data_IF_292627957378
#
_entry.id   IF_292627957378
#
_cell.length_a   1.000
_cell.length_b   1.000
_cell.length_c   1.000
_cell.angle_alpha   90.00
_cell.angle_beta   90.00
_cell.angle_gamma   90.00
#
_symmetry.space_group_name_H-M   'P 1'
#
loop_
_entity.id
_entity.type
_entity.pdbx_description
1 polymer ?
#
# COMPACT_ATOMS: atom_id res chain seq x y z
N UNK A 1 -12.51 -13.61 13.93
CA UNK A 1 -12.03 -12.37 14.98
C UNK A 1 -12.18 -11.43 14.70
N UNK A 2 -13.13 -10.24 15.91
CA UNK A 2 -13.49 -9.37 15.17
C UNK A 2 -12.76 -8.37 14.48
N UNK A 3 -12.55 -7.74 13.78
CA UNK A 3 -11.75 -6.04 13.05
C UNK A 3 -11.05 -5.38 14.99
N UNK A 4 -10.07 -5.19 14.84
CA UNK A 4 -9.90 -3.78 15.82
C UNK A 4 -10.52 -2.60 15.39
N UNK A 5 -10.62 -1.99 16.95
CA UNK A 5 -11.70 -0.79 16.95
C UNK A 5 -11.03 0.06 15.99
N UNK A 6 -9.72 0.83 15.70
CA UNK A 6 -9.01 1.48 14.50
C UNK A 6 -9.81 1.65 13.37
N UNK A 7 -9.61 -0.07 12.90
CA UNK A 7 -10.34 -0.21 11.52
C UNK A 7 -12.00 0.31 11.11
N UNK A 8 -12.33 0.20 11.93
CA UNK A 8 -13.70 0.54 11.85
C UNK A 8 -14.69 2.24 12.16
N UNK A 9 -13.52 3.09 12.45
CA UNK A 9 -13.72 4.64 12.62
C UNK A 9 -12.70 5.52 11.50
N UNK A 10 -13.75 5.88 10.29
CA UNK A 10 -12.81 6.75 9.40
C UNK A 10 -11.96 7.25 9.90
N UNK A 11 -11.85 8.37 10.62
CA UNK A 11 -10.85 9.29 10.91
C UNK A 11 -10.04 8.45 11.48
N UNK A 12 -9.89 7.53 12.11
CA UNK A 12 -8.73 6.53 12.25
C UNK A 12 -7.93 5.73 11.42
N UNK A 13 -9.13 5.47 10.31
CA UNK A 13 -8.37 4.65 9.05
C UNK A 13 -7.77 5.28 8.85
N UNK A 14 -8.11 6.22 8.29
CA UNK A 14 -7.98 7.34 6.74
C UNK A 14 -6.75 7.69 7.73
N UNK A 15 -6.24 8.08 9.11
CA UNK A 15 -4.95 8.38 9.42
C UNK A 15 -3.98 7.96 9.57
N UNK A 16 -4.43 6.31 9.57
CA UNK A 16 -3.34 5.42 9.42
C UNK A 16 -2.84 5.51 7.73
N UNK A 17 -3.69 5.27 6.90
CA UNK A 17 -3.31 5.69 5.40
C UNK A 17 -2.34 6.91 5.32
N UNK A 18 -2.63 7.60 5.31
CA UNK A 18 -2.05 9.28 5.27
C UNK A 18 -1.00 9.13 5.78
N UNK A 19 -0.49 8.40 6.97
CA UNK A 19 1.13 8.54 7.86
C UNK A 19 1.45 7.59 7.15
N UNK A 20 1.15 6.14 6.64
CA UNK A 20 1.87 5.35 5.89
C UNK A 20 2.50 5.82 4.31
N UNK A 21 1.44 6.13 3.60
CA UNK A 21 1.75 7.05 2.29
C UNK A 21 2.53 7.99 2.48
N UNK A 22 2.37 9.17 3.26
CA UNK A 22 3.26 9.89 3.45
C UNK A 22 4.95 9.24 3.84
N UNK A 23 4.95 8.25 4.32
CA UNK A 23 6.69 7.92 4.78
C UNK A 23 6.98 7.27 3.20
N UNK A 24 5.68 6.73 2.69
CA UNK A 24 6.28 6.00 1.23
C UNK A 24 6.43 6.83 0.55
N UNK A 25 5.97 8.17 0.53
CA UNK A 25 6.14 9.31 -1.01
C UNK A 25 7.51 9.40 -0.34
N UNK A 26 8.09 9.91 0.79
CA UNK A 26 9.26 10.61 1.67
C UNK A 26 10.05 9.28 0.80
N UNK A 27 9.95 8.27 1.58
CA UNK A 27 11.26 6.95 0.88
C UNK A 27 11.82 7.28 -0.36
N UNK A 28 9.85 7.06 -1.52
CA UNK A 28 10.92 6.89 -2.80
C UNK A 28 11.07 8.51 -3.39
N UNK A 29 10.79 9.38 -3.03
CA UNK A 29 11.56 10.69 -3.53
C UNK A 29 13.07 10.51 -3.07
N UNK A 30 13.06 10.10 -1.83
CA UNK A 30 15.18 10.09 -1.63
C UNK A 30 15.70 9.18 -2.55
N UNK A 31 14.41 7.99 -2.73
CA UNK A 31 15.33 6.89 -4.08
C UNK A 31 15.93 7.86 -5.12
N UNK A 32 14.39 8.42 -5.75
CA UNK A 32 14.91 9.37 -6.90
C UNK A 32 15.99 10.30 -6.97
N UNK A 33 15.69 10.61 -6.32
CA UNK A 33 17.08 11.61 -5.67
C UNK A 33 18.53 11.28 -5.60
N UNK A 34 18.17 10.46 -5.36
CA UNK A 34 20.05 9.09 -5.48
C UNK A 34 20.40 8.60 -6.30
N UNK A 35 19.05 7.95 -7.35
CA UNK A 35 19.45 7.46 -8.96
C UNK A 35 19.81 8.75 -9.23
N UNK A 36 19.25 10.19 -9.76
CA UNK A 36 19.40 11.20 -10.15
C UNK A 36 21.29 11.24 -9.81
N UNK A 37 21.59 11.31 -8.61
CA UNK A 37 23.13 11.30 -8.13
C UNK A 37 24.20 10.47 -8.65
N UNK A 38 23.33 9.16 -9.06
CA UNK A 38 24.36 7.99 -9.22
C UNK A 38 24.94 7.41 -7.93
N UNK A 39 24.13 7.70 -7.07
CA UNK A 39 24.14 6.91 -5.83
C UNK A 39 23.95 5.73 -5.65
N UNK A 40 24.14 4.83 -6.29
CA UNK A 40 23.24 3.41 -6.56
C UNK A 40 23.68 2.43 -5.39
N UNK A 41 24.54 2.61 -4.26
CA UNK A 41 24.44 1.46 -3.12
C UNK A 41 23.50 2.06 -2.19
N UNK A 42 23.51 3.37 -2.25
CA UNK A 42 22.57 3.96 -1.16
C UNK A 42 21.09 3.66 -1.81
N UNK A 43 20.78 4.01 -3.03
CA UNK A 43 19.51 3.69 -3.70
C UNK A 43 18.95 2.56 -3.83
N UNK A 44 20.14 1.62 -3.62
CA UNK A 44 19.87 0.45 -3.23
C UNK A 44 19.60 -0.21 -2.28
N UNK A 45 20.01 0.59 -0.92
CA UNK A 45 19.44 0.50 0.80
C UNK A 45 17.81 1.25 0.75
N UNK A 46 17.97 2.11 0.06
CA UNK A 46 16.75 2.83 0.02
C UNK A 46 15.41 2.35 -0.57
N UNK A 47 15.70 1.99 -1.52
CA UNK A 47 14.60 0.84 -1.75
C UNK A 47 14.48 -0.89 -0.93
N UNK A 48 15.63 -1.37 -0.26
CA UNK A 48 14.75 -2.56 0.76
C UNK A 48 14.11 -1.73 1.93
N UNK A 49 14.54 -0.61 2.36
CA UNK A 49 13.61 0.10 3.24
C UNK A 49 12.54 0.55 2.69
N UNK A 50 12.31 1.04 1.44
CA UNK A 50 10.80 1.04 0.51
C UNK A 50 10.10 -0.26 0.73
N UNK A 51 10.69 -1.43 0.45
CA UNK A 51 10.28 -2.64 0.12
C UNK A 51 9.68 -3.21 1.49
N UNK A 52 10.30 -2.98 2.93
CA UNK A 52 10.01 -3.33 4.30
C UNK A 52 8.85 -2.58 4.87
N UNK A 53 9.26 -1.31 3.77
CA UNK A 53 7.96 -0.19 4.49
C UNK A 53 6.47 -0.69 4.16
N UNK A 54 6.52 -1.17 3.09
CA UNK A 54 5.26 -1.55 2.33
C UNK A 54 4.93 -2.81 2.93
N UNK A 55 5.51 -3.45 2.89
CA UNK A 55 5.37 -4.89 3.80
C UNK A 55 4.45 -5.07 4.76
N UNK A 56 5.43 -4.06 5.47
CA UNK A 56 5.01 -3.80 7.50
C UNK A 56 4.05 -3.19 7.42
N UNK A 57 3.91 -1.90 6.99
CA UNK A 57 2.95 -0.98 6.73
C UNK A 57 1.40 -1.38 6.17
N UNK A 58 1.35 -1.12 5.18
CA UNK A 58 0.43 -1.11 3.99
C UNK A 58 0.26 -2.79 3.95
N UNK A 59 0.33 -3.52 3.49
CA UNK A 59 0.28 -4.67 3.21
C UNK A 59 -0.23 -5.69 4.25
N UNK A 60 0.55 -4.96 5.40
CA UNK A 60 -0.06 -5.89 6.82
C UNK A 60 -1.66 -5.24 7.31
N UNK A 61 -1.71 -3.99 6.94
CA UNK A 61 -3.12 -3.41 7.24
C UNK A 61 -4.16 -4.20 6.21
N UNK A 62 -4.02 -3.83 4.92
CA UNK A 62 -4.53 -4.73 3.80
C UNK A 62 -4.90 -6.14 4.54
N UNK A 63 -3.82 -7.12 4.84
CA UNK A 63 -4.28 -8.06 5.21
C UNK A 63 -5.45 -8.35 6.62
N UNK A 64 -5.24 -7.59 7.50
CA UNK A 64 -6.38 -6.92 8.77
C UNK A 64 -7.73 -6.75 8.17
N UNK A 65 -7.47 -5.67 7.33
CA UNK A 65 -9.08 -5.32 6.50
C UNK A 65 -9.41 -6.23 5.72
N UNK A 66 -9.23 -7.40 4.82
CA UNK A 66 -9.30 -8.62 4.02
C UNK A 66 -9.97 -9.41 5.40
N UNK A 67 -9.37 -9.75 6.46
CA UNK A 67 -9.20 -10.98 7.22
C UNK A 67 -10.78 -10.79 8.42
N UNK A 68 -10.88 -9.29 8.57
CA UNK A 68 -11.82 -8.66 9.06
C UNK A 68 -13.07 -7.91 8.41
N UNK A 69 -12.69 -6.96 8.39
CA UNK A 69 -13.42 -5.44 8.09
C UNK A 69 -13.92 -5.77 6.79
N UNK A 70 -13.53 -6.71 5.61
CA UNK A 70 -14.23 -6.58 4.50
C UNK A 70 -15.13 -7.71 4.49
N UNK A 71 -14.88 -8.62 5.47
CA UNK A 71 -15.95 -10.08 5.79
C UNK A 71 -17.51 -9.28 6.25
N UNK A 72 -16.80 -8.51 7.10
CA UNK A 72 -17.63 -8.02 8.28
C UNK A 72 -18.64 -7.07 7.48
N UNK A 73 -18.29 -5.93 6.30
CA UNK A 73 -19.16 -5.23 5.07
C UNK A 73 -19.74 -6.05 4.10
N UNK A 74 -19.05 -7.23 3.74
CA UNK A 74 -19.84 -8.06 2.56
C UNK A 74 -20.81 -8.76 3.37
N UNK A 75 -21.18 -9.46 4.58
CA UNK A 75 -21.36 -9.92 5.47
C UNK A 75 -22.85 -8.64 5.76
N UNK A 76 -22.88 -7.37 5.60
CA UNK A 76 -23.79 -6.56 6.71
C UNK A 76 -24.78 -5.99 5.40
N UNK A 77 -24.41 -6.30 3.93
CA UNK A 77 -24.89 -5.55 2.89
C UNK A 77 -24.11 -6.25 1.89
N UNK A 78 -25.12 -6.86 0.43
CA UNK A 78 -25.25 -7.62 -0.46
C UNK A 78 -24.53 -6.18 -1.89
N UNK A 79 -25.24 -4.94 -1.72
CA UNK A 79 -24.41 -3.55 -2.02
C UNK A 79 -23.12 -3.82 -1.75
N UNK A 80 -22.54 -3.88 -1.09
CA UNK A 80 -21.16 -3.61 -0.60
C UNK A 80 -19.82 -4.63 -1.55
N UNK A 81 -20.37 -5.82 -1.95
CA UNK A 81 -19.72 -7.17 -2.15
C UNK A 81 -19.14 -6.22 -3.59
N UNK A 82 -19.35 -5.60 -4.40
CA UNK A 82 -18.59 -5.15 -5.70
C UNK A 82 -17.56 -4.69 -4.99
N UNK A 83 -17.77 -3.34 -4.37
CA UNK A 83 -16.86 -2.25 -3.76
C UNK A 83 -15.80 -2.98 -2.79
N UNK A 84 -16.12 -4.20 -2.48
CA UNK A 84 -15.05 -5.18 -1.21
C UNK A 84 -14.32 -6.08 -1.84
N UNK A 85 -14.69 -6.74 -3.49
CA UNK A 85 -13.78 -7.28 -4.71
C UNK A 85 -13.02 -6.19 -5.28
N UNK A 86 -13.72 -5.11 -5.57
CA UNK A 86 -12.63 -3.95 -6.31
C UNK A 86 -11.12 -3.35 -5.34
N UNK A 87 -11.55 -3.34 -4.00
CA UNK A 87 -10.84 -2.82 -2.58
C UNK A 87 -9.79 -4.13 -2.88
N UNK A 88 -10.52 -5.60 -2.53
CA UNK A 88 -9.25 -6.75 -2.48
C UNK A 88 -8.30 -7.29 -3.71
N UNK A 89 -9.24 -6.61 -4.75
CA UNK A 89 -8.30 -7.16 -6.08
C UNK A 89 -7.11 -5.49 -6.05
N UNK A 90 -7.17 -4.58 -5.54
CA UNK A 90 -6.16 -3.41 -5.63
C UNK A 90 -5.12 -3.72 -4.41
N UNK A 91 -5.07 -4.33 -3.41
CA UNK A 91 -4.47 -5.27 -2.59
C UNK A 91 -3.21 -5.73 -3.22
N UNK A 92 -4.16 -6.86 -4.09
CA UNK A 92 -3.19 -7.93 -5.18
C UNK A 92 -2.21 -7.40 -6.44
N UNK A 93 -2.95 -5.69 -6.22
CA UNK A 93 -2.13 -5.23 -7.08
C UNK A 93 -0.98 -4.58 -6.73
N UNK A 94 -1.00 -4.07 -5.52
CA UNK A 94 0.53 -3.72 -4.28
C UNK A 94 1.23 -4.94 -4.40
N UNK A 95 0.76 -6.06 -3.69
CA UNK A 95 1.52 -7.19 -3.34
C UNK A 95 2.13 -7.67 -4.86
N UNK A 96 1.86 -7.51 -6.39
CA UNK A 96 1.59 -8.08 -7.29
C UNK A 96 3.58 -6.97 -7.86
N UNK A 97 3.48 -5.00 -7.47
CA UNK A 97 4.28 -4.60 -7.70
C UNK A 97 5.37 -4.77 -6.62
N UNK A 98 4.87 -5.19 -5.11
CA UNK A 98 6.28 -4.87 -4.31
C UNK A 98 7.08 -6.72 -4.58
N UNK A 99 6.27 -7.57 -5.20
CA UNK A 99 7.48 -8.75 -5.92
C UNK A 99 7.80 -8.32 -7.02
N UNK A 100 7.39 -7.50 -7.99
CA UNK A 100 8.08 -7.22 -9.17
C UNK A 100 9.46 -6.38 -9.01
N UNK A 101 9.56 -5.57 -8.04
CA UNK A 101 10.36 -4.45 -7.07
C UNK A 101 11.37 -5.82 -6.57
N UNK A 102 10.82 -6.68 -6.09
CA UNK A 102 12.02 -7.63 -5.18
C UNK A 102 12.71 -8.56 -6.45
N UNK A 103 12.02 -8.99 -7.45
CA UNK A 103 12.72 -9.83 -8.18
C UNK A 103 13.36 -8.82 -9.26
N UNK A 104 13.37 -7.12 -9.43
CA UNK A 104 14.07 -6.12 -9.92
C UNK A 104 15.12 -5.91 -9.15
N UNK A 105 15.00 -6.06 -8.07
CA UNK A 105 15.95 -5.67 -7.75
C UNK A 105 17.66 -6.86 -7.39
N UNK A 106 16.94 -7.67 -7.22
CA UNK A 106 17.68 -9.15 -7.10
C UNK A 106 18.22 -9.58 -8.56
N UNK A 107 17.79 -9.32 -10.17
CA UNK A 107 18.07 -9.65 -11.16
C UNK A 107 18.71 -8.76 -11.82
N UNK A 108 18.05 -7.52 -12.02
CA UNK A 108 18.67 -5.96 -12.28
C UNK A 108 19.52 -5.54 -11.82
N UNK A 109 19.08 -4.96 -10.67
CA UNK A 109 19.67 -4.31 -9.58
C UNK A 109 18.85 -3.16 -9.10
N UNK A 110 19.32 -2.34 -8.63
CA UNK A 110 18.53 -1.03 -8.60
C UNK A 110 18.77 0.12 -10.13
N UNK A 111 17.59 0.56 -9.99
CA UNK A 111 17.30 1.13 -11.59
C UNK A 111 15.95 1.89 -11.59
N UNK A 112 15.69 2.92 -13.23
CA UNK A 112 14.62 3.41 -13.19
C UNK A 112 12.89 2.71 -13.17
N UNK A 113 13.26 1.41 -13.05
CA UNK A 113 12.53 0.63 -13.23
C UNK A 113 12.06 0.27 -12.05
N UNK A 114 12.63 0.10 -11.07
CA UNK A 114 12.43 -0.22 -9.58
C UNK A 114 11.61 1.44 -9.13
N UNK A 115 12.30 1.90 -9.47
CA UNK A 115 11.39 3.58 -8.79
C UNK A 115 10.35 3.67 -9.51
N UNK A 116 9.91 3.07 -10.92
CA UNK A 116 8.40 3.38 -11.63
C UNK A 116 7.67 2.56 -10.76
N UNK A 117 8.24 1.27 -10.35
CA UNK A 117 7.26 0.56 -9.19
C UNK A 117 7.09 1.07 -7.81
N UNK A 118 7.79 1.52 -7.42
CA UNK A 118 7.68 2.76 -6.24
C UNK A 118 6.51 3.17 -6.56
N UNK A 119 6.45 4.60 -7.17
CA UNK A 119 5.71 5.29 -7.99
C UNK A 119 4.52 4.78 -8.52
N UNK A 120 4.31 3.28 -9.18
CA UNK A 120 3.22 2.97 -9.23
C UNK A 120 2.28 2.71 -7.72
N UNK A 121 2.97 2.00 -6.87
CA UNK A 121 2.47 1.46 -5.20
C UNK A 121 1.78 2.83 -5.05
N UNK A 122 2.63 3.67 -4.64
CA UNK A 122 2.09 5.18 -4.06
C UNK A 122 0.10 5.85 -5.08
N UNK A 123 0.73 5.45 -6.07
CA UNK A 123 -0.47 5.71 -7.28
C UNK A 123 -1.88 4.86 -6.95
N UNK A 124 -1.18 3.65 -6.81
CA UNK A 124 -2.52 2.57 -6.82
C UNK A 124 -3.19 2.49 -5.33
N UNK A 125 -2.27 2.96 -4.14
CA UNK A 125 -2.69 3.27 -2.99
C UNK A 125 -3.64 3.69 -2.88
N UNK A 126 -3.66 5.53 -3.20
CA UNK A 126 -3.69 6.61 -3.50
C UNK A 126 -5.30 6.57 -3.59
N UNK A 127 -5.70 5.50 -4.84
CA UNK A 127 -6.90 5.53 -5.63
C UNK A 127 -7.72 4.79 -4.56
N UNK A 128 -6.80 3.46 -4.12
CA UNK A 128 -7.58 2.98 -3.37
C UNK A 128 -7.96 2.85 -2.16
N UNK A 129 -7.70 3.94 -1.53
CA UNK A 129 -7.80 4.66 -0.21
C UNK A 129 -8.74 5.47 -0.29
N UNK A 130 -9.20 6.10 -1.26
CA UNK A 130 -10.34 7.26 -2.04
C UNK A 130 -11.91 6.24 -2.15
N UNK A 131 -11.45 5.14 -2.81
CA UNK A 131 -13.01 4.41 -3.15
C UNK A 131 -12.95 3.34 -1.80
N UNK A 132 -11.93 3.06 -0.66
CA UNK A 132 -12.10 2.43 0.48
C UNK A 132 -13.19 3.45 1.67
N UNK A 133 -12.76 4.60 1.75
CA UNK A 133 -13.23 5.74 2.82
C UNK A 133 -15.25 6.37 2.46
N UNK A 134 -15.07 5.55 0.83
CA UNK A 134 -16.67 5.52 0.56
C UNK A 134 -17.87 4.83 1.19
N UNK A 135 -16.69 3.30 1.66
CA UNK A 135 -17.84 2.03 1.89
C UNK A 135 -17.14 1.89 3.55
N UNK A 136 -16.67 2.86 3.92
CA UNK A 136 -16.62 3.17 5.55
C UNK A 136 -17.25 3.70 6.65
N UNK A 137 -18.53 3.22 7.87
CA UNK A 137 -19.23 3.89 8.40
C UNK A 137 -19.23 5.06 9.22
N UNK A 138 -19.57 5.80 8.74
CA UNK A 138 -19.36 7.27 9.65
C UNK A 138 -20.83 6.74 10.56
N UNK A 139 -19.53 6.73 11.58
CA UNK A 139 -19.83 6.49 13.03
C UNK A 139 -18.70 7.20 14.02
#
# INVERSE_FOLDING_TARGET
MTSGPALRKVDSHSSIHEAALNEAREITDILEELLKKEQYEKALETAYIGVEHWETRTLQHAASEEEGLYKELAEESAELNEAVIGLTRDHDLLRLLVEEIKELLGTEGINDQVLQRFQALILVDVLHNQEEEKILPEH
#
